data_IF_581093647835
#
_entry.id   IF_581093647835
#
_cell.length_a   1.000
_cell.length_b   1.000
_cell.length_c   1.000
_cell.angle_alpha   90.00
_cell.angle_beta   90.00
_cell.angle_gamma   90.00
#
_symmetry.space_group_name_H-M   'P 1'
#
loop_
_entity.id
_entity.type
_entity.pdbx_description
1 polymer ?
#
# COMPACT_ATOMS: atom_id res chain seq x y z
N UNK A 1 2.74 -23.48 18.68
CA UNK A 1 1.58 -23.98 18.17
C UNK A 1 0.74 -23.25 16.47
N UNK A 2 1.24 -24.14 15.57
CA UNK A 2 0.96 -23.88 14.66
C UNK A 2 -0.68 -23.00 14.24
N UNK A 3 -0.66 -21.59 14.01
CA UNK A 3 -2.04 -21.21 14.16
C UNK A 3 -2.59 -21.43 12.56
N UNK A 4 -3.15 -22.38 12.60
CA UNK A 4 -4.17 -22.85 11.02
C UNK A 4 -4.78 -22.08 10.58
N UNK A 5 -4.34 -21.01 9.50
CA UNK A 5 -5.10 -19.42 9.03
C UNK A 5 -6.36 -20.83 8.39
N UNK A 6 -7.89 -20.13 9.03
CA UNK A 6 -8.86 -20.73 8.58
C UNK A 6 -9.07 -20.18 7.12
N UNK A 7 -9.97 -21.06 6.62
CA UNK A 7 -9.79 -20.93 5.12
C UNK A 7 -11.09 -19.89 4.83
N UNK A 8 -11.47 -19.50 3.49
CA UNK A 8 -12.21 -18.15 3.20
C UNK A 8 -14.26 -18.69 3.33
N UNK A 9 -14.02 -19.96 3.33
CA UNK A 9 -15.02 -20.97 3.41
C UNK A 9 -16.01 -21.32 4.81
N UNK A 10 -14.63 -21.38 5.54
CA UNK A 10 -14.96 -21.44 7.31
C UNK A 10 -15.02 -20.07 7.78
N UNK A 11 -15.32 -19.39 7.31
CA UNK A 11 -15.65 -18.31 8.56
C UNK A 11 -16.94 -17.73 7.75
N UNK A 12 -17.36 -16.99 9.17
CA UNK A 12 -18.40 -16.32 9.16
C UNK A 12 -19.07 -15.19 8.23
N UNK A 13 -19.85 -15.57 7.57
CA UNK A 13 -20.10 -14.16 6.40
C UNK A 13 -21.33 -13.71 6.65
N UNK A 14 -22.68 -13.91 7.80
CA UNK A 14 -23.56 -13.29 8.39
C UNK A 14 -23.46 -12.12 8.72
N UNK A 15 -24.48 -11.29 8.63
CA UNK A 15 -24.73 -10.17 8.88
C UNK A 15 -23.53 -9.43 10.39
N UNK A 16 -22.97 -8.34 10.35
CA UNK A 16 -22.34 -7.92 11.66
C UNK A 16 -23.47 -7.59 12.74
N UNK A 17 -22.95 -8.43 13.98
CA UNK A 17 -24.10 -8.15 15.57
C UNK A 17 -23.71 -7.00 15.59
N UNK A 18 -24.20 -6.26 16.59
CA UNK A 18 -24.39 -4.91 17.03
C UNK A 18 -22.83 -4.78 17.93
N UNK A 19 -22.79 -5.62 18.28
CA UNK A 19 -21.31 -5.52 19.37
C UNK A 19 -19.86 -5.38 18.22
N UNK A 20 -20.33 -6.30 16.87
CA UNK A 20 -19.36 -6.21 16.01
C UNK A 20 -19.34 -4.63 15.63
N UNK A 21 -20.24 -4.07 15.08
CA UNK A 21 -20.48 -3.09 14.30
C UNK A 21 -19.50 -1.85 15.22
N UNK A 22 -19.79 -1.54 16.72
CA UNK A 22 -18.90 -1.21 17.53
C UNK A 22 -17.58 -1.20 17.13
N UNK A 23 -17.00 -2.60 17.06
CA UNK A 23 -15.46 -2.33 17.07
C UNK A 23 -15.15 -2.37 16.02
N UNK A 24 -15.92 -2.26 15.14
CA UNK A 24 -15.35 -2.09 13.62
C UNK A 24 -15.76 -0.44 13.08
N UNK A 25 -16.72 0.33 13.71
CA UNK A 25 -16.61 1.74 14.01
C UNK A 25 -15.78 2.54 14.13
N UNK A 26 -15.12 1.74 15.60
CA UNK A 26 -13.81 2.27 16.69
C UNK A 26 -12.48 2.34 16.09
N UNK A 27 -12.39 1.08 15.38
CA UNK A 27 -11.26 0.74 14.83
C UNK A 27 -10.72 1.05 13.62
N UNK A 28 -11.82 0.57 13.09
CA UNK A 28 -11.14 1.15 11.52
C UNK A 28 -11.18 2.50 11.03
N UNK A 29 -11.20 3.34 11.48
CA UNK A 29 -10.46 4.88 11.51
C UNK A 29 -9.15 4.52 12.07
N UNK A 30 -9.11 4.26 12.86
CA UNK A 30 -7.18 3.80 13.51
C UNK A 30 -6.47 2.93 13.18
N UNK A 31 -7.14 2.03 11.69
CA UNK A 31 -6.12 1.01 10.79
C UNK A 31 -5.80 1.94 9.66
N UNK A 32 -4.51 1.34 9.16
CA UNK A 32 -3.57 1.47 8.12
C UNK A 32 -3.95 0.39 7.08
N UNK A 33 -3.32 0.74 5.75
CA UNK A 33 -3.91 0.23 4.76
C UNK A 33 -4.24 -1.25 4.77
N UNK A 34 -3.04 -2.08 5.82
CA UNK A 34 -2.71 -3.35 5.72
C UNK A 34 -3.78 -3.65 6.54
N UNK A 35 -4.69 -3.27 6.98
CA UNK A 35 -6.05 -3.90 7.74
C UNK A 35 -5.32 -5.02 8.81
N UNK A 36 -4.45 -4.85 9.03
CA UNK A 36 -3.74 -5.69 9.73
C UNK A 36 -3.98 -5.41 11.29
N UNK A 37 -4.65 -6.91 12.52
CA UNK A 37 -4.73 -6.47 13.55
C UNK A 37 -6.58 -7.23 13.75
N UNK A 38 -7.05 -6.81 12.59
CA UNK A 38 -8.50 -7.36 12.52
C UNK A 38 -8.78 -8.70 12.68
N UNK A 39 -7.91 -9.76 12.14
CA UNK A 39 -7.88 -10.97 12.97
C UNK A 39 -7.65 -11.45 13.98
N UNK A 40 -7.22 -11.08 15.10
CA UNK A 40 -7.36 -10.66 16.70
C UNK A 40 -8.47 -10.19 16.87
N UNK A 41 -8.86 -9.15 16.58
CA UNK A 41 -10.42 -8.91 17.42
C UNK A 41 -11.38 -9.44 16.57
N UNK A 42 -11.24 -9.66 15.50
CA UNK A 42 -12.84 -10.30 14.92
C UNK A 42 -12.21 -11.87 14.07
N UNK A 43 -11.65 -12.48 15.09
CA UNK A 43 -11.27 -13.92 14.28
C UNK A 43 -12.24 -14.77 13.74
N UNK A 44 -13.46 -14.86 13.52
CA UNK A 44 -14.21 -15.55 12.63
C UNK A 44 -14.33 -14.70 11.87
N UNK A 45 -14.13 -13.52 11.61
CA UNK A 45 -14.51 -12.34 10.52
C UNK A 45 -13.79 -12.57 9.53
N UNK A 46 -14.00 -12.50 8.03
CA UNK A 46 -13.28 -11.94 6.81
C UNK A 46 -12.89 -10.52 6.82
N UNK A 47 -11.86 -10.87 6.36
CA UNK A 47 -11.13 -9.22 6.22
C UNK A 47 -12.25 -8.76 4.65
N UNK A 48 -12.35 -9.31 3.70
CA UNK A 48 -12.77 -8.89 2.60
C UNK A 48 -14.23 -8.35 3.30
N UNK A 49 -15.19 -8.83 4.33
CA UNK A 49 -16.44 -8.41 4.72
C UNK A 49 -16.06 -7.27 5.59
N UNK A 50 -15.19 -7.26 6.50
CA UNK A 50 -15.10 -6.32 6.49
C UNK A 50 -14.70 -4.67 6.34
N UNK A 51 -14.03 -4.87 4.48
CA UNK A 51 -13.58 -3.67 4.18
C UNK A 51 -15.03 -3.54 2.88
N UNK A 52 -15.45 -4.59 3.17
CA UNK A 52 -17.10 -4.03 2.36
C UNK A 52 -18.08 -3.44 3.19
N UNK A 53 -18.20 -3.92 4.35
CA UNK A 53 -18.65 -2.79 5.55
C UNK A 53 -18.08 -1.46 5.59
N UNK A 54 -17.15 -0.68 6.01
CA UNK A 54 -16.27 -0.12 5.68
C UNK A 54 -16.79 1.24 4.67
N UNK A 55 -16.87 0.14 3.15
CA UNK A 55 -17.04 1.27 2.03
C UNK A 55 -18.69 1.48 2.03
N UNK A 56 -19.57 0.24 1.91
CA UNK A 56 -20.81 1.06 2.71
C UNK A 56 -21.34 1.80 3.69
N UNK A 57 -20.68 2.10 4.53
CA UNK A 57 -20.40 2.89 5.90
C UNK A 57 -19.80 4.36 5.65
N UNK A 58 -18.99 4.41 4.31
CA UNK A 58 -18.18 5.62 4.21
C UNK A 58 -17.25 5.65 5.11
N UNK A 59 -17.07 4.21 5.97
CA UNK A 59 -15.82 4.72 6.81
C UNK A 59 -14.55 4.48 6.51
N UNK A 60 -13.42 5.75 5.85
CA UNK A 60 -12.61 5.39 5.48
C UNK A 60 -10.76 5.39 6.70
N UNK A 61 -9.72 4.39 6.51
CA UNK A 61 -8.88 4.11 7.56
C UNK A 61 -7.72 5.03 7.21
N UNK A 62 -7.68 5.65 8.37
CA UNK A 62 -5.94 7.24 8.19
C UNK A 62 -5.08 6.82 7.27
N UNK A 63 -4.84 5.91 6.80
CA UNK A 63 -3.93 5.41 6.08
C UNK A 63 -4.64 4.76 4.51
N UNK A 64 -5.33 5.32 4.41
CA UNK A 64 -5.62 4.04 2.97
C UNK A 64 -4.90 4.77 1.66
N UNK A 65 -4.14 5.92 1.60
CA UNK A 65 -3.19 6.44 0.55
C UNK A 65 -2.15 5.87 0.82
N UNK A 66 -1.52 4.78 1.78
CA UNK A 66 -0.52 4.69 2.00
C UNK A 66 -0.33 3.25 1.10
N UNK A 67 -0.69 2.99 -0.12
CA UNK A 67 -0.02 1.60 -0.80
C UNK A 67 1.31 2.02 -0.51
N UNK A 68 1.88 1.00 -0.18
CA UNK A 68 3.66 0.94 -0.04
C UNK A 68 4.45 1.57 -0.56
N UNK A 69 4.37 2.74 -1.45
CA UNK A 69 5.31 3.28 -2.46
C UNK A 69 5.24 4.99 -1.64
N UNK A 70 6.05 5.38 -1.47
CA UNK A 70 6.66 6.60 -0.67
C UNK A 70 6.36 7.38 -1.84
N UNK A 71 4.98 8.70 -1.81
CA UNK A 71 4.15 9.11 -3.16
C UNK A 71 5.58 10.22 -3.12
N UNK A 72 6.18 10.74 -4.42
CA UNK A 72 7.00 11.41 -5.06
C UNK A 72 6.28 12.76 -4.98
N UNK A 73 6.89 13.67 -3.72
CA UNK A 73 6.18 14.81 -3.33
C UNK A 73 6.82 15.78 -4.76
N UNK A 74 5.90 16.73 -4.64
CA UNK A 74 6.51 18.11 -6.11
C UNK A 74 8.38 18.24 -5.94
N UNK A 75 8.39 18.47 -4.77
CA UNK A 75 10.07 19.19 -3.77
C UNK A 75 10.68 17.78 -4.91
N UNK A 76 10.28 16.66 -4.32
CA UNK A 76 11.26 15.29 -4.85
C UNK A 76 11.31 15.02 -6.53
N UNK A 77 10.07 16.00 -7.60
CA UNK A 77 9.97 15.27 -8.74
C UNK A 77 10.51 16.85 -9.60
N UNK A 78 10.61 18.08 -8.63
CA UNK A 78 11.31 19.33 -9.55
C UNK A 78 12.73 18.66 -9.46
N UNK A 79 13.75 18.25 -7.86
CA UNK A 79 14.76 17.49 -7.66
C UNK A 79 14.74 17.24 -8.98
N UNK A 80 14.12 15.80 -9.30
CA UNK A 80 14.25 15.01 -9.93
C UNK A 80 15.00 15.37 -11.69
N UNK A 81 13.84 16.49 -11.61
CA UNK A 81 13.90 16.96 -12.94
C UNK A 81 15.29 18.19 -13.26
N UNK A 82 15.44 18.90 -12.15
CA UNK A 82 16.98 19.54 -12.04
C UNK A 82 17.83 18.93 -12.50
N UNK A 83 18.44 17.36 -11.60
CA UNK A 83 19.05 16.91 -12.05
C UNK A 83 19.49 16.03 -13.43
N UNK A 84 18.37 15.63 -13.79
CA UNK A 84 17.86 15.19 -15.60
C UNK A 84 18.37 16.33 -16.05
N UNK A 85 17.95 17.69 -16.22
CA UNK A 85 18.73 18.47 -17.09
C UNK A 85 19.99 18.84 -17.12
N UNK A 86 20.43 19.05 -15.79
CA UNK A 86 22.19 19.20 -15.53
C UNK A 86 22.75 18.28 -16.19
N UNK A 87 22.41 17.02 -16.17
CA UNK A 87 23.13 15.79 -16.64
C UNK A 87 22.92 16.05 -17.97
N UNK A 88 21.41 16.15 -18.81
CA UNK A 88 21.11 16.39 -20.43
C UNK A 88 22.23 17.75 -20.62
N UNK A 89 22.76 19.04 -20.17
CA UNK A 89 23.59 19.08 -20.66
C UNK A 89 24.92 19.07 -20.45
N UNK A 90 25.08 18.54 -19.53
CA UNK A 90 26.76 17.88 -19.34
C UNK A 90 27.10 17.28 -20.04
N UNK A 91 26.17 16.07 -20.44
CA UNK A 91 26.92 14.78 -21.16
C UNK A 91 26.63 15.34 -22.66
N UNK A 92 25.47 16.60 -22.78
CA UNK A 92 25.11 16.92 -24.07
C UNK A 92 23.86 15.81 -25.31
N UNK A 93 23.61 15.26 -24.12
CA UNK A 93 21.93 14.21 -24.33
C UNK A 93 21.01 14.48 -23.88
N UNK A 94 20.18 14.05 -24.85
CA UNK A 94 18.66 14.62 -24.09
C UNK A 94 18.10 13.58 -22.74
N UNK A 95 17.23 14.39 -21.83
CA UNK A 95 16.75 13.77 -20.70
C UNK A 95 16.21 12.59 -20.99
N UNK A 96 15.62 11.85 -22.04
CA UNK A 96 15.29 10.70 -22.40
C UNK A 96 16.05 9.80 -22.12
N UNK A 97 16.91 10.08 -22.71
CA UNK A 97 18.34 8.98 -23.28
C UNK A 97 18.52 8.93 -21.99
N UNK A 98 19.21 10.04 -21.30
CA UNK A 98 19.80 9.55 -19.31
C UNK A 98 18.57 8.42 -18.66
N UNK A 99 18.26 8.83 -18.73
CA UNK A 99 16.67 7.84 -18.04
C UNK A 99 16.96 6.89 -18.40
N UNK A 100 16.63 6.62 -19.59
CA UNK A 100 16.37 5.03 -20.31
C UNK A 100 18.35 4.68 -19.91
N UNK A 101 19.21 5.21 -20.49
CA UNK A 101 20.52 4.43 -19.77
C UNK A 101 20.83 4.42 -18.30
N UNK A 102 20.20 5.61 -17.40
CA UNK A 102 20.46 5.38 -16.01
C UNK A 102 19.81 4.02 -15.40
N UNK A 103 18.28 3.65 -16.14
CA UNK A 103 17.67 2.20 -15.64
C UNK A 103 18.23 1.38 -16.17
N UNK A 104 18.99 0.76 -17.48
CA UNK A 104 19.41 -0.42 -17.85
C UNK A 104 20.81 -0.37 -16.94
N UNK A 105 21.76 0.37 -16.52
CA UNK A 105 22.32 0.47 -15.75
C UNK A 105 22.42 0.20 -14.14
N UNK A 106 21.52 0.50 -13.68
CA UNK A 106 21.21 0.23 -12.80
C UNK A 106 20.17 -1.14 -12.68
N UNK A 107 19.16 -1.83 -13.13
CA UNK A 107 19.39 -2.97 -13.29
C UNK A 107 20.60 -3.89 -13.99
N UNK A 108 21.53 -3.85 -14.54
CA UNK A 108 22.82 -4.46 -14.89
C UNK A 108 23.77 -4.92 -13.06
N UNK A 109 23.85 -3.38 -12.88
CA UNK A 109 24.31 -3.74 -11.23
C UNK A 109 23.55 -4.85 -10.36
N UNK A 110 22.10 -4.24 -10.28
CA UNK A 110 20.94 -5.39 -9.52
C UNK A 110 21.67 -6.57 -9.76
N UNK A 111 21.67 -7.00 -11.10
CA UNK A 111 21.86 -8.93 -11.21
C UNK A 111 23.42 -9.18 -10.91
N UNK A 112 24.06 -8.12 -11.00
CA UNK A 112 25.56 -8.37 -10.50
C UNK A 112 25.76 -8.88 -8.91
N UNK A 113 24.68 -8.27 -8.09
CA UNK A 113 25.08 -8.57 -6.77
C UNK A 113 24.15 -9.63 -6.28
N UNK A 114 23.47 -9.75 -7.20
CA UNK A 114 22.26 -11.40 -6.75
C UNK A 114 23.28 -12.70 -7.56
#
# INVERSE_FOLDING_TARGET
MTRLRRKYEELDHSPFSDKEVKILMHEIPKHGASWAGFKRLLPNRSLTDIKAFAKENNISCVNSSLKSHKVWTDEENNLVVTVIEALSQKLKREPKTICNHAYLVFNLRKKSHE
#
